data_IF_609063065532
#
_entry.id   IF_609063065532
#
_cell.length_a   1.000
_cell.length_b   1.000
_cell.length_c   1.000
_cell.angle_alpha   90.00
_cell.angle_beta   90.00
_cell.angle_gamma   90.00
#
_symmetry.space_group_name_H-M   'P 1'
#
loop_
_entity.id
_entity.type
_entity.pdbx_description
1 polymer ?
#
# COMPACT_ATOMS: atom_id res chain seq x y z
N UNK A 1 2.46 30.78 -46.24
CA UNK A 1 3.40 31.22 -45.06
C UNK A 1 3.08 30.09 -44.09
N UNK A 2 3.82 28.58 -44.09
CA UNK A 2 3.49 27.88 -43.64
C UNK A 2 3.79 28.21 -42.11
N UNK A 3 3.16 27.19 -40.91
CA UNK A 3 3.28 27.11 -40.01
C UNK A 3 4.30 25.84 -39.14
N UNK A 4 5.20 26.51 -39.33
CA UNK A 4 6.30 25.78 -38.62
C UNK A 4 5.74 25.03 -37.34
N UNK A 5 5.35 23.39 -37.37
CA UNK A 5 4.87 22.98 -36.44
C UNK A 5 6.43 22.87 -35.32
N UNK A 6 6.43 23.21 -34.33
CA UNK A 6 7.18 22.75 -33.35
C UNK A 6 7.07 21.49 -32.72
N UNK A 7 7.10 20.43 -32.73
CA UNK A 7 7.54 19.09 -32.66
C UNK A 7 8.34 19.23 -31.60
N UNK A 8 7.17 19.12 -30.60
CA UNK A 8 8.17 18.91 -28.53
C UNK A 8 8.85 17.85 -29.00
N UNK A 9 10.24 17.52 -29.13
CA UNK A 9 10.47 16.24 -28.99
C UNK A 9 10.16 15.85 -27.54
N UNK A 10 9.54 14.81 -27.16
CA UNK A 10 9.32 14.20 -26.12
C UNK A 10 10.59 13.67 -25.56
N UNK A 11 11.07 14.48 -24.59
CA UNK A 11 12.66 13.97 -23.73
C UNK A 11 11.69 12.55 -23.21
N UNK A 12 12.50 11.63 -24.30
CA UNK A 12 12.74 9.94 -23.62
C UNK A 12 13.45 10.24 -22.31
N UNK A 13 12.06 9.73 -21.03
CA UNK A 13 12.43 9.75 -20.22
C UNK A 13 13.01 8.67 -19.94
N UNK A 14 13.97 9.10 -19.17
CA UNK A 14 15.27 7.65 -18.90
C UNK A 14 15.00 6.79 -17.26
N UNK A 15 14.46 5.84 -17.55
CA UNK A 15 13.98 4.98 -16.66
C UNK A 15 14.92 3.81 -16.36
N UNK A 16 15.50 3.56 -15.33
CA UNK A 16 16.83 2.66 -14.88
C UNK A 16 16.09 1.87 -14.40
N UNK A 17 16.40 0.54 -14.33
CA UNK A 17 14.81 -0.80 -13.80
C UNK A 17 16.12 -1.25 -12.59
N UNK A 18 15.16 -1.04 -11.37
CA UNK A 18 16.24 -1.82 -10.14
C UNK A 18 15.30 -2.48 -9.12
N UNK A 19 16.05 -4.26 -9.04
CA UNK A 19 15.61 -4.90 -8.47
C UNK A 19 16.02 -5.14 -7.27
N UNK A 20 15.15 -5.20 -6.41
CA UNK A 20 15.59 -5.36 -4.79
C UNK A 20 15.30 -6.06 -4.24
N UNK A 21 16.17 -7.15 -3.61
CA UNK A 21 15.26 -8.58 -2.88
C UNK A 21 13.71 -9.19 -3.66
N UNK A 22 14.52 -8.90 -5.58
CA UNK A 22 13.62 -9.87 -6.03
C UNK A 22 12.08 -8.69 -6.35
N UNK A 23 11.79 -7.55 -5.50
CA UNK A 23 10.99 -6.72 -6.12
C UNK A 23 11.66 -6.05 -7.01
N UNK A 24 10.68 -6.12 -8.54
CA UNK A 24 11.02 -5.31 -9.21
C UNK A 24 10.28 -3.46 -8.99
N UNK A 25 11.19 -2.74 -9.88
CA UNK A 25 11.20 -1.02 -9.54
C UNK A 25 11.53 -0.36 -10.81
N UNK A 26 12.06 0.93 -10.50
CA UNK A 26 12.53 1.72 -11.74
C UNK A 26 13.42 2.81 -11.03
N UNK A 27 14.47 3.75 -11.21
CA UNK A 27 14.48 5.16 -10.73
C UNK A 27 14.39 6.02 -12.03
N UNK A 28 13.79 7.23 -11.89
CA UNK A 28 13.58 8.28 -13.35
C UNK A 28 14.07 9.17 -12.69
N UNK A 29 15.07 10.05 -13.84
CA UNK A 29 15.45 11.26 -13.59
C UNK A 29 14.18 12.33 -13.73
N UNK A 30 14.23 13.03 -12.73
CA UNK A 30 13.21 14.37 -12.72
C UNK A 30 13.88 15.69 -12.78
N UNK A 31 13.32 16.64 -12.50
CA UNK A 31 14.22 18.22 -12.97
C UNK A 31 14.73 18.70 -11.50
N UNK A 32 14.33 18.06 -10.12
CA UNK A 32 14.34 18.23 -9.02
C UNK A 32 15.30 17.14 -8.31
N UNK A 33 15.46 15.76 -9.14
CA UNK A 33 16.60 14.86 -8.39
C UNK A 33 15.92 13.40 -8.86
N UNK A 34 15.57 12.03 -8.44
CA UNK A 34 15.31 11.26 -8.67
C UNK A 34 14.03 11.04 -7.78
N UNK A 35 13.17 9.81 -9.35
CA UNK A 35 11.91 9.20 -8.43
C UNK A 35 12.38 7.81 -8.69
N UNK A 36 11.58 7.39 -7.39
CA UNK A 36 12.12 5.79 -6.96
C UNK A 36 10.75 5.60 -6.95
N UNK A 37 10.46 4.30 -8.09
CA UNK A 37 9.21 3.57 -8.40
C UNK A 37 9.11 2.00 -7.82
N UNK A 38 8.62 1.55 -6.91
CA UNK A 38 7.92 0.17 -6.79
C UNK A 38 7.85 -0.20 -5.59
N UNK A 39 7.49 -1.60 -5.33
CA UNK A 39 6.67 -2.03 -3.90
C UNK A 39 7.98 -1.51 -2.76
N UNK A 40 8.90 -1.22 -2.99
CA UNK A 40 10.41 -1.27 -2.19
C UNK A 40 9.87 0.66 -1.42
N UNK A 41 9.76 1.11 -2.65
CA UNK A 41 9.90 3.17 -2.66
C UNK A 41 9.12 3.38 -1.22
N UNK A 42 7.82 2.67 -1.05
CA UNK A 42 7.04 3.58 -0.21
C UNK A 42 5.72 3.04 0.08
N UNK A 43 4.81 3.31 0.86
CA UNK A 43 3.42 3.20 1.00
C UNK A 43 2.62 2.93 -0.16
N UNK A 44 3.26 4.28 -1.07
CA UNK A 44 2.22 4.88 -2.54
C UNK A 44 3.10 3.69 -3.64
N UNK A 45 4.34 3.20 -3.26
CA UNK A 45 5.18 2.75 -4.01
C UNK A 45 5.77 3.99 -5.24
N UNK A 46 6.30 5.27 -4.49
CA UNK A 46 6.67 5.71 -5.25
C UNK A 46 7.65 6.71 -3.87
N UNK A 47 8.85 7.29 -3.57
CA UNK A 47 9.83 8.54 -3.25
C UNK A 47 10.65 9.16 -4.08
N UNK A 48 10.70 10.32 -3.68
CA UNK A 48 11.47 11.18 -4.00
C UNK A 48 12.56 11.79 -3.80
N UNK A 49 13.77 11.54 -3.82
CA UNK A 49 15.21 12.17 -3.62
C UNK A 49 15.58 13.29 -4.28
N UNK A 50 15.50 14.24 -3.67
CA UNK A 50 15.73 15.82 -3.63
C UNK A 50 17.07 15.57 -3.96
N UNK A 51 18.33 15.96 -4.50
CA UNK A 51 20.08 15.77 -4.65
C UNK A 51 20.53 15.67 -6.15
N UNK A 52 21.79 15.79 -6.35
CA UNK A 52 22.96 15.65 -7.47
C UNK A 52 22.58 14.74 -8.36
N UNK A 53 23.33 14.50 -9.24
CA UNK A 53 23.17 13.13 -10.19
C UNK A 53 23.37 12.31 -9.39
N UNK A 54 23.08 11.40 -9.22
CA UNK A 54 23.39 9.90 -9.01
C UNK A 54 23.80 8.54 -10.29
N UNK A 55 24.96 8.28 -10.02
CA UNK A 55 25.25 7.01 -11.08
C UNK A 55 23.90 5.91 -10.55
N UNK A 56 24.22 4.62 -11.00
CA UNK A 56 23.44 3.75 -11.35
C UNK A 56 24.01 2.56 -9.78
N UNK A 57 24.78 2.89 -9.26
CA UNK A 57 25.67 2.16 -7.83
C UNK A 57 24.64 2.55 -6.87
N UNK A 58 24.85 4.60 -6.92
CA UNK A 58 23.95 4.78 -5.75
C UNK A 58 22.63 5.00 -5.93
N UNK A 59 22.32 4.79 -7.31
CA UNK A 59 20.49 4.47 -7.39
C UNK A 59 20.32 3.07 -6.66
N UNK A 60 20.85 1.78 -7.06
CA UNK A 60 20.74 0.71 -5.81
C UNK A 60 21.12 0.69 -5.00
N UNK A 61 22.27 1.80 -4.58
CA UNK A 61 22.11 1.70 -2.98
C UNK A 61 21.06 2.68 -2.48
N UNK A 62 20.02 3.59 -2.48
CA UNK A 62 18.93 3.81 -2.47
C UNK A 62 18.05 3.63 -2.19
N UNK A 63 18.04 2.58 -3.45
CA UNK A 63 16.92 1.40 -3.20
C UNK A 63 16.73 0.63 -2.25
N UNK A 64 17.87 -0.24 -1.82
CA UNK A 64 18.31 -0.92 -0.94
C UNK A 64 17.94 -0.62 0.47
N UNK A 65 18.39 0.74 0.90
CA UNK A 65 18.02 1.66 1.90
C UNK A 65 16.48 2.15 2.06
N UNK A 66 15.46 1.97 1.04
CA UNK A 66 14.41 2.31 0.85
C UNK A 66 13.45 1.21 1.31
N UNK A 67 13.93 0.35 0.58
CA UNK A 67 13.69 -1.61 1.47
C UNK A 67 13.73 -1.83 2.56
N UNK A 68 15.15 -1.36 2.84
CA UNK A 68 15.66 -1.82 4.39
C UNK A 68 14.46 -0.97 5.54
N UNK A 69 14.14 0.13 5.28
CA UNK A 69 13.37 0.82 5.51
C UNK A 69 11.54 0.55 6.21
N UNK A 70 10.99 -0.39 4.49
CA UNK A 70 10.23 -0.85 4.43
C UNK A 70 10.11 -1.86 4.93
N UNK A 71 10.50 -3.18 4.79
CA UNK A 71 10.88 -4.37 4.86
C UNK A 71 10.59 -4.90 6.35
N UNK A 72 10.60 -4.49 7.69
CA UNK A 72 10.08 -4.30 8.78
C UNK A 72 8.61 -3.83 9.35
N UNK A 73 7.88 -3.41 8.29
CA UNK A 73 6.54 -2.79 8.53
C UNK A 73 5.70 -4.44 7.91
N UNK A 74 4.59 -3.99 8.91
CA UNK A 74 2.94 -4.05 8.40
C UNK A 74 2.95 -4.15 6.91
N UNK A 75 2.08 -4.84 6.65
CA UNK A 75 1.10 -4.64 5.28
C UNK A 75 0.36 -3.22 5.11
N UNK A 76 -0.38 -3.06 6.50
CA UNK A 76 -1.40 -1.98 6.59
C UNK A 76 -0.47 -1.07 7.16
N UNK A 77 -0.18 -0.01 6.12
CA UNK A 77 0.55 1.37 7.13
C UNK A 77 -0.39 2.40 6.35
N UNK A 78 -1.35 3.16 7.70
CA UNK A 78 -2.05 3.92 7.44
C UNK A 78 -1.72 5.26 7.17
N UNK A 79 -0.47 6.10 7.90
CA UNK A 79 0.11 6.90 7.22
C UNK A 79 1.49 7.08 7.29
N UNK A 80 1.74 7.93 6.11
CA UNK A 80 3.50 7.92 5.71
C UNK A 80 4.02 8.97 6.80
N UNK A 81 3.00 9.26 7.57
CA UNK A 81 3.80 10.26 8.50
C UNK A 81 3.91 10.03 9.71
N UNK A 82 5.27 9.45 9.97
CA UNK A 82 5.80 9.37 11.09
C UNK A 82 5.80 9.52 12.06
N UNK A 83 6.05 10.66 12.17
CA UNK A 83 5.83 12.07 13.64
C UNK A 83 4.35 11.97 14.46
N UNK A 84 3.65 11.03 13.37
CA UNK A 84 1.98 11.22 14.63
C UNK A 84 2.05 9.48 14.61
N UNK A 85 3.00 8.64 14.52
CA UNK A 85 2.96 7.26 14.61
C UNK A 85 1.88 6.55 13.45
N UNK A 86 2.40 5.40 13.02
CA UNK A 86 2.05 4.94 12.05
C UNK A 86 0.36 4.21 12.18
N UNK A 87 -0.42 4.59 11.84
CA UNK A 87 -2.16 4.05 12.74
C UNK A 87 -2.47 3.52 11.53
N UNK A 88 -1.68 1.75 11.84
CA UNK A 88 -2.45 0.80 10.88
C UNK A 88 -3.92 0.56 10.54
N UNK A 89 -4.77 1.21 11.47
CA UNK A 89 -6.16 0.96 11.52
C UNK A 89 -6.92 2.14 12.66
N UNK A 90 -7.96 2.89 12.10
CA UNK A 90 -8.16 4.54 12.46
C UNK A 90 -9.82 4.46 12.68
N UNK A 91 -10.31 4.79 13.57
CA UNK A 91 -12.11 5.44 13.47
C UNK A 91 -11.92 7.10 12.79
N UNK A 92 -12.68 7.02 11.70
CA UNK A 92 -12.35 8.15 10.93
C UNK A 92 -13.74 9.14 11.76
N UNK A 93 -13.73 10.31 11.01
CA UNK A 93 -14.24 11.54 11.27
C UNK A 93 -16.39 11.43 11.51
N UNK A 94 -16.60 10.01 10.84
CA UNK A 94 -17.72 9.55 10.65
C UNK A 94 -18.23 8.50 11.43
N UNK A 95 -17.22 8.02 12.63
CA UNK A 95 -17.21 7.28 13.92
C UNK A 95 -17.52 5.41 13.20
N UNK A 96 -16.79 5.63 11.87
CA UNK A 96 -16.68 4.36 10.80
C UNK A 96 -14.85 3.73 10.88
N UNK A 97 -14.95 2.62 10.98
CA UNK A 97 -13.52 1.91 11.04
C UNK A 97 -12.77 1.96 9.58
N UNK A 98 -11.51 2.58 9.40
CA UNK A 98 -11.03 2.85 8.22
C UNK A 98 -9.74 2.03 7.87
N UNK A 99 -9.55 1.70 7.35
CA UNK A 99 -7.93 0.81 7.01
C UNK A 99 -7.54 1.86 5.68
N UNK A 100 -5.86 1.82 5.35
CA UNK A 100 -5.60 2.19 4.23
C UNK A 100 -4.90 1.00 3.48
N UNK A 101 -5.30 0.80 1.80
CA UNK A 101 -4.19 -0.47 1.26
C UNK A 101 -3.12 0.67 1.22
N UNK A 102 -1.84 -0.02 0.52
CA UNK A 102 -1.17 0.09 -0.02
C UNK A 102 -1.34 0.70 -1.62
N UNK A 103 -0.78 1.69 -2.54
CA UNK A 103 -1.20 1.80 -3.17
C UNK A 103 -1.15 0.96 -4.86
N UNK A 104 -0.44 0.29 -4.42
CA UNK A 104 0.22 -1.23 -5.28
C UNK A 104 -0.77 -2.81 -5.09
N UNK A 105 -1.53 -2.55 -3.78
CA UNK A 105 -2.13 -3.81 -3.06
C UNK A 105 -2.85 -4.88 -4.35
N UNK A 106 -2.62 -6.09 -4.25
CA UNK A 106 -3.18 -6.52 -4.97
C UNK A 106 -4.94 -6.38 -5.13
N UNK A 107 -5.49 -7.10 -6.55
CA UNK A 107 -6.71 -7.42 -6.51
C UNK A 107 -7.23 -8.52 -5.41
N UNK A 108 -6.13 -9.62 -5.12
CA UNK A 108 -6.60 -10.67 -4.03
C UNK A 108 -6.56 -10.40 -2.41
N UNK A 109 -6.23 -9.11 -1.82
CA UNK A 109 -6.11 -8.53 -1.15
C UNK A 109 -7.59 -7.72 -1.02
N UNK A 110 -8.01 -6.86 -1.80
CA UNK A 110 -9.13 -6.51 -2.58
C UNK A 110 -10.21 -6.86 -2.37
N UNK A 111 -10.27 -8.10 -3.02
CA UNK A 111 -11.33 -9.11 -3.19
C UNK A 111 -11.96 -9.80 -1.62
N UNK A 112 -10.58 -10.34 -0.92
CA UNK A 112 -10.80 -10.73 0.25
C UNK A 112 -11.41 -9.87 1.47
N UNK A 113 -11.15 -8.46 1.46
CA UNK A 113 -11.43 -7.40 2.39
C UNK A 113 -13.25 -7.07 2.03
N UNK A 114 -13.26 -6.98 0.73
CA UNK A 114 -14.73 -6.95 0.14
C UNK A 114 -15.49 -8.03 0.37
N UNK A 115 -15.13 -9.31 0.62
CA UNK A 115 -15.92 -9.99 1.18
C UNK A 115 -16.22 -10.09 2.80
N UNK A 116 -15.55 -9.30 3.19
CA UNK A 116 -15.78 -9.29 4.82
C UNK A 116 -16.62 -7.87 4.48
N UNK A 117 -17.05 -7.48 3.74
CA UNK A 117 -18.10 -6.37 3.90
C UNK A 117 -17.35 -4.90 3.89
N UNK A 118 -15.76 -4.96 3.81
CA UNK A 118 -15.18 -3.82 3.29
C UNK A 118 -15.33 -2.90 2.50
N UNK A 119 -15.48 -1.90 2.16
CA UNK A 119 -16.22 -0.94 0.69
C UNK A 119 -14.73 0.14 0.74
N UNK A 120 -14.54 0.58 -0.38
CA UNK A 120 -13.51 1.27 -0.64
C UNK A 120 -14.14 2.86 -0.71
N UNK A 121 -13.79 3.50 0.54
CA UNK A 121 -14.37 5.21 0.46
C UNK A 121 -13.89 6.21 0.10
N UNK A 122 -12.19 5.97 -0.16
CA UNK A 122 -11.89 6.97 -1.17
C UNK A 122 -10.76 6.48 -2.07
N UNK A 123 -11.04 6.41 -3.34
CA UNK A 123 -9.87 5.74 -4.43
C UNK A 123 -8.75 6.39 -3.96
N UNK A 124 -8.63 7.78 -4.18
CA UNK A 124 -6.63 8.52 -4.49
C UNK A 124 -6.14 8.19 -3.32
N UNK A 125 -6.94 8.18 -2.11
CA UNK A 125 -6.09 7.58 -0.81
C UNK A 125 -6.05 6.30 -0.51
N UNK A 126 -6.79 5.35 -1.28
CA UNK A 126 -6.69 4.34 -0.82
C UNK A 126 -7.25 3.92 0.33
N UNK A 127 -8.53 4.49 0.86
CA UNK A 127 -9.60 4.14 2.22
C UNK A 127 -10.43 2.92 1.98
N UNK A 128 -10.61 2.02 2.93
CA UNK A 128 -11.32 1.55 2.88
C UNK A 128 -12.01 1.84 4.40
N UNK A 129 -13.42 1.28 4.21
CA UNK A 129 -14.18 1.33 5.63
C UNK A 129 -15.26 -0.04 6.29
N UNK A 130 -14.95 -0.59 7.18
CA UNK A 130 -16.08 -1.44 7.75
C UNK A 130 -17.34 -0.43 7.83
N UNK A 131 -18.74 -2.23 7.64
CA UNK A 131 -19.94 -1.37 8.06
C UNK A 131 -19.80 -0.69 9.36
N UNK A 132 -20.99 -0.11 9.47
CA UNK A 132 -20.76 1.15 10.63
C UNK A 132 -21.11 0.42 12.03
N UNK A 133 -21.21 -0.70 12.10
CA UNK A 133 -21.86 -1.79 13.41
C UNK A 133 -20.42 -1.99 14.06
N UNK A 134 -18.93 -2.37 13.09
CA UNK A 134 -17.98 -3.04 13.38
C UNK A 134 -17.51 -1.87 14.30
N UNK A 135 -16.80 -2.33 14.97
CA UNK A 135 -15.87 -1.70 16.55
C UNK A 135 -14.61 -2.51 16.36
N UNK A 136 -13.76 -1.11 16.68
CA UNK A 136 -12.59 -1.07 16.31
C UNK A 136 -11.80 -2.48 16.44
N UNK A 137 -12.09 -3.65 18.00
CA UNK A 137 -11.33 -4.19 18.30
C UNK A 137 -11.59 -5.59 17.37
N UNK A 138 -12.91 -5.71 16.71
CA UNK A 138 -13.02 -6.96 15.60
C UNK A 138 -12.87 -6.75 14.29
N UNK A 139 -12.68 -5.46 13.84
CA UNK A 139 -11.84 -5.09 12.58
C UNK A 139 -10.14 -5.58 13.26
N UNK A 140 -9.36 -5.18 14.45
CA UNK A 140 -8.27 -5.93 14.28
C UNK A 140 -8.14 -6.83 14.54
N UNK A 141 -8.85 -7.42 15.36
CA UNK A 141 -8.88 -8.78 15.07
C UNK A 141 -9.07 -9.86 13.72
N UNK A 142 -10.15 -9.58 12.59
CA UNK A 142 -9.88 -10.14 11.35
C UNK A 142 -8.79 -9.18 10.90
N UNK A 143 -8.44 -8.41 10.90
CA UNK A 143 -7.15 -8.08 10.11
C UNK A 143 -5.56 -8.37 10.76
N UNK A 144 -5.49 -8.82 11.85
CA UNK A 144 -4.32 -9.34 12.96
C UNK A 144 -3.49 -10.12 11.26
N UNK A 145 -3.30 -10.93 10.49
CA UNK A 145 -2.50 -11.10 9.88
C UNK A 145 -2.13 -10.22 8.95
N UNK A 146 -2.67 -8.57 8.62
CA UNK A 146 -2.16 -7.68 7.48
C UNK A 146 -1.54 -6.98 8.86
N UNK A 147 -1.57 -7.35 10.23
CA UNK A 147 -1.12 -5.95 11.05
C UNK A 147 0.34 -6.73 11.96
N UNK A 148 0.25 -8.08 11.65
CA UNK A 148 1.76 -8.70 11.76
C UNK A 148 3.16 -7.79 10.91
N UNK A 149 4.07 -7.52 11.91
CA UNK A 149 5.77 -6.92 11.30
C UNK A 149 6.19 -7.89 10.64
N UNK A 150 6.81 -7.53 9.69
CA UNK A 150 7.79 -7.92 8.71
C UNK A 150 6.74 -8.50 7.40
N UNK A 151 5.20 -8.38 7.31
CA UNK A 151 4.28 -8.60 6.51
C UNK A 151 4.10 -7.59 5.04
N UNK A 152 4.62 -6.86 5.26
CA UNK A 152 5.19 -5.49 3.98
C UNK A 152 5.18 -6.15 2.57
N UNK A 153 6.08 -7.44 2.77
CA UNK A 153 6.32 -7.60 1.28
C UNK A 153 5.46 -9.36 0.96
N UNK A 154 4.90 -9.56 2.12
CA UNK A 154 4.56 -10.96 2.14
C UNK A 154 3.82 -11.29 0.68
N UNK A 155 3.46 -12.39 0.41
CA UNK A 155 2.35 -13.12 -0.55
C UNK A 155 1.34 -12.39 -0.73
N UNK A 156 0.66 -11.86 -1.49
CA UNK A 156 -0.70 -11.06 -1.18
C UNK A 156 -1.80 -12.39 -1.35
N UNK A 157 -1.69 -13.18 -1.71
CA UNK A 157 -2.83 -14.63 -1.96
C UNK A 157 -2.38 -14.86 -0.94
N UNK A 158 -1.52 -15.55 -0.29
CA UNK A 158 -1.03 -15.81 1.24
C UNK A 158 -2.29 -14.93 2.60
N UNK A 159 -1.39 -13.98 2.25
CA UNK A 159 -2.23 -13.13 2.85
C UNK A 159 -3.74 -12.95 2.86
N UNK A 160 -4.75 -12.78 1.83
CA UNK A 160 -5.65 -12.71 1.70
C UNK A 160 -6.32 -14.06 2.17
N UNK A 161 -5.86 -14.98 1.95
CA UNK A 161 -6.55 -16.56 2.53
C UNK A 161 -6.27 -16.34 3.97
N UNK A 162 -5.00 -16.17 4.91
CA UNK A 162 -5.43 -16.10 5.85
C UNK A 162 -6.21 -14.92 6.65
N UNK A 163 -6.82 -13.78 6.11
CA UNK A 163 -7.85 -12.98 6.05
C UNK A 163 -8.80 -13.91 6.10
N UNK A 164 -9.43 -15.00 5.37
CA UNK A 164 -10.69 -15.60 4.98
C UNK A 164 -10.61 -16.74 6.27
N UNK A 165 -9.46 -17.24 6.64
CA UNK A 165 -9.47 -17.97 7.39
C UNK A 165 -9.70 -17.85 8.92
N UNK A 166 -9.39 -16.14 9.49
CA UNK A 166 -9.38 -16.07 10.32
C UNK A 166 -10.74 -15.23 10.48
N UNK A 167 -11.86 -15.17 9.61
CA UNK A 167 -12.66 -14.58 9.46
C UNK A 167 -13.88 -15.80 10.23
N UNK A 168 -14.38 -16.48 9.83
CA UNK A 168 -15.36 -17.14 10.71
C UNK A 168 -15.12 -17.23 12.02
N UNK A 169 -13.36 -17.07 12.53
CA UNK A 169 -13.22 -17.60 14.41
C UNK A 169 -13.29 -16.37 15.07
N UNK A 170 -13.39 -15.04 14.11
CA UNK A 170 -13.62 -13.85 14.64
C UNK A 170 -14.81 -13.61 15.33
N UNK A 171 -15.15 -12.67 16.04
CA UNK A 171 -16.82 -11.81 16.72
C UNK A 171 -17.34 -11.69 15.52
N UNK A 172 -17.04 -11.06 14.64
CA UNK A 172 -17.39 -10.69 13.60
C UNK A 172 -18.22 -11.77 12.65
N UNK A 173 -17.55 -12.74 12.17
CA UNK A 173 -17.80 -13.72 11.44
C UNK A 173 -18.61 -14.45 12.12
N UNK A 174 -18.57 -14.71 13.25
CA UNK A 174 -19.75 -15.72 14.54
C UNK A 174 -21.10 -14.24 14.60
N UNK A 175 -21.07 -13.17 14.51
CA UNK A 175 -22.46 -12.49 13.68
C UNK A 175 -23.05 -12.59 12.99
N UNK A 176 -22.07 -12.69 11.72
CA UNK A 176 -22.65 -13.04 10.38
C UNK A 176 -23.30 -14.09 10.37
N UNK A 177 -22.76 -15.41 11.03
CA UNK A 177 -23.18 -16.79 10.88
C UNK A 177 -24.44 -16.72 12.09
N UNK A 178 -24.81 -15.97 13.00
CA UNK A 178 -25.62 -16.28 13.85
C UNK A 178 -27.10 -15.72 12.37
N UNK A 179 -26.97 -14.39 12.19
CA UNK A 179 -28.08 -13.67 11.60
C UNK A 179 -28.51 -14.16 10.18
N UNK A 180 -27.31 -14.87 9.73
CA UNK A 180 -27.85 -16.23 7.69
C UNK A 180 -28.91 -17.01 8.67
N UNK A 181 -28.71 -17.56 9.40
CA UNK A 181 -29.35 -18.72 10.48
C UNK A 181 -30.94 -18.05 10.66
N UNK A 182 -31.01 -16.84 10.38
CA UNK A 182 -32.63 -16.47 10.67
C UNK A 182 -33.37 -16.05 9.28
#
# INVERSE_FOLDING_TARGET
MSLNGAFAEEESVQRIPIIVSGLEGYAEKSCGGWGFYGKWASHTGYRHTHGSELDKESLQHVAEELYREQSPLCYLIGDEHKEFGWKKVRVNMHGHVEIRLPQWADTSIKDALSSLGVCMSCPSNCYWVFPSDVELYQAKEVLEPLLQPNTRFADETDLARKLSENFPSSELGFRETQLSLF
#
